data_IF_772492754349
#
_entry.id   IF_772492754349
#
_cell.length_a   1.000
_cell.length_b   1.000
_cell.length_c   1.000
_cell.angle_alpha   90.00
_cell.angle_beta   90.00
_cell.angle_gamma   90.00
#
_symmetry.space_group_name_H-M   'P 1'
#
loop_
_entity.id
_entity.type
_entity.pdbx_description
1 polymer ?
#
# COMPACT_ATOMS: atom_id res chain seq x y z
N UNK A 1 14.61 18.49 -3.96
CA UNK A 1 12.88 18.86 -4.37
C UNK A 1 11.87 18.81 -3.26
N UNK A 2 11.01 19.26 -3.99
CA UNK A 2 9.82 19.22 -2.94
C UNK A 2 9.17 17.58 -3.14
N UNK A 3 8.79 17.03 -1.72
CA UNK A 3 8.16 15.96 -1.50
C UNK A 3 6.57 15.90 -2.40
N UNK A 4 5.94 15.13 -3.24
CA UNK A 4 5.13 15.36 -4.20
C UNK A 4 4.74 13.77 -4.25
N UNK A 5 3.35 14.03 -4.07
CA UNK A 5 2.51 12.69 -4.24
C UNK A 5 1.27 12.75 -4.91
N UNK A 6 1.34 12.44 -6.40
CA UNK A 6 -0.62 12.44 -7.33
C UNK A 6 -1.19 11.18 -7.21
N UNK A 7 -2.51 11.11 -6.79
CA UNK A 7 -3.56 10.11 -7.73
C UNK A 7 -4.44 10.46 -7.93
N UNK A 8 -4.93 9.67 -9.04
CA UNK A 8 -6.27 9.62 -9.42
C UNK A 8 -7.33 8.78 -8.85
N UNK A 9 -8.33 9.53 -8.23
CA UNK A 9 -9.65 8.98 -7.75
C UNK A 9 -10.81 8.99 -8.45
N UNK A 10 -11.37 7.97 -8.18
CA UNK A 10 -12.82 7.65 -8.55
C UNK A 10 -13.83 7.92 -7.77
N UNK A 11 -14.46 8.66 -7.95
CA UNK A 11 -16.27 8.96 -7.40
C UNK A 11 -17.24 7.54 -7.40
N UNK A 12 -17.46 7.10 -6.23
CA UNK A 12 -18.61 5.86 -6.57
C UNK A 12 -19.51 6.17 -5.71
N UNK A 13 -20.87 6.31 -5.84
CA UNK A 13 -22.11 6.39 -5.08
C UNK A 13 -21.89 7.27 -4.16
N UNK A 14 -21.28 8.58 -4.36
CA UNK A 14 -21.04 9.70 -3.37
C UNK A 14 -22.36 10.15 -2.66
N UNK A 15 -23.32 9.48 -2.42
CA UNK A 15 -24.92 9.51 -1.99
C UNK A 15 -25.14 10.04 -0.91
N UNK A 16 -24.27 10.05 -0.08
CA UNK A 16 -24.81 10.17 1.39
C UNK A 16 -23.33 10.11 2.53
N UNK A 17 -22.90 11.68 2.58
CA UNK A 17 -21.82 11.29 3.20
C UNK A 17 -20.54 11.16 3.49
N UNK A 18 -20.07 10.46 1.98
CA UNK A 18 -18.71 9.94 1.44
C UNK A 18 -17.51 11.11 2.03
N UNK A 19 -16.44 10.87 1.75
CA UNK A 19 -15.70 11.67 2.13
C UNK A 19 -14.71 10.66 1.98
N UNK A 20 -13.77 11.86 1.15
CA UNK A 20 -11.74 11.30 0.66
C UNK A 20 -11.28 11.30 1.23
N UNK A 21 -10.41 10.29 1.81
CA UNK A 21 -9.62 10.26 3.45
C UNK A 21 -8.36 10.08 2.63
N UNK A 22 -7.29 10.90 3.17
CA UNK A 22 -5.88 10.91 3.07
C UNK A 22 -4.96 11.30 4.40
N UNK A 23 -4.54 10.07 4.78
CA UNK A 23 -3.47 10.14 6.32
C UNK A 23 -1.98 10.37 5.29
N UNK A 24 -1.56 11.19 5.90
CA UNK A 24 0.22 11.63 6.22
C UNK A 24 1.05 11.64 6.94
N UNK A 25 2.17 10.53 6.92
CA UNK A 25 2.99 10.66 8.22
C UNK A 25 4.18 11.91 7.73
N UNK A 26 3.98 12.80 8.74
CA UNK A 26 4.93 14.02 8.19
C UNK A 26 5.67 14.24 9.33
N UNK A 27 6.94 15.02 9.03
CA UNK A 27 8.19 15.53 9.59
C UNK A 27 7.76 16.78 10.14
N UNK A 28 7.96 17.44 11.09
CA UNK A 28 7.90 19.47 10.99
C UNK A 28 7.95 19.99 9.53
N UNK A 29 6.88 20.61 9.10
CA UNK A 29 6.34 21.45 8.05
C UNK A 29 5.31 21.70 6.96
N UNK A 30 5.39 22.15 5.91
CA UNK A 30 4.25 22.06 5.88
C UNK A 30 3.78 21.63 4.47
N UNK A 31 2.50 21.10 4.42
CA UNK A 31 1.87 20.52 3.29
C UNK A 31 0.79 20.50 2.73
N UNK A 32 0.37 21.22 1.17
CA UNK A 32 -0.93 21.59 1.04
C UNK A 32 -1.64 19.99 -0.15
N UNK A 33 -2.57 19.72 0.68
CA UNK A 33 -3.40 18.92 -0.69
C UNK A 33 -4.28 19.68 -1.45
N UNK A 34 -4.18 19.24 -2.65
CA UNK A 34 -5.05 19.53 -3.50
C UNK A 34 -6.05 18.73 -3.68
N UNK A 35 -7.64 19.04 -3.76
CA UNK A 35 -8.70 18.02 -3.92
C UNK A 35 -8.56 17.62 -5.72
N UNK A 36 -8.43 18.45 -6.75
CA UNK A 36 -8.28 18.25 -7.69
C UNK A 36 -10.16 19.02 -8.40
N UNK A 37 -10.83 19.63 -7.11
CA UNK A 37 -12.14 19.95 -7.62
C UNK A 37 -12.04 21.59 -7.69
N UNK A 38 -10.90 22.15 -7.34
CA UNK A 38 -10.64 23.74 -6.72
C UNK A 38 -10.18 24.01 -5.67
N UNK A 39 -10.35 23.17 -4.76
CA UNK A 39 -10.42 23.22 -2.88
C UNK A 39 -9.24 22.63 -2.91
N UNK A 40 -8.43 23.08 -1.63
CA UNK A 40 -7.15 22.54 -1.10
C UNK A 40 -6.82 23.12 0.38
N UNK A 41 -6.23 22.26 0.75
CA UNK A 41 -5.96 22.17 2.28
C UNK A 41 -4.81 22.58 2.66
N UNK A 42 -4.12 23.08 3.85
CA UNK A 42 -2.95 23.37 4.34
C UNK A 42 -2.72 22.45 5.90
N UNK A 43 -1.97 21.51 5.30
CA UNK A 43 -1.25 20.81 6.80
C UNK A 43 -0.08 21.56 7.54
N UNK A 44 0.06 21.38 8.80
CA UNK A 44 0.84 22.09 9.37
C UNK A 44 1.44 21.52 10.41
N UNK A 45 2.60 20.65 9.91
CA UNK A 45 3.25 19.77 10.92
C UNK A 45 4.08 20.29 11.86
N UNK A 46 3.71 20.18 13.43
CA UNK A 46 4.73 20.44 14.60
C UNK A 46 5.46 19.93 14.89
N UNK A 47 5.19 18.42 14.41
CA UNK A 47 6.43 17.18 15.03
C UNK A 47 5.89 16.15 13.94
N UNK A 48 6.88 14.98 14.18
CA UNK A 48 6.91 13.90 13.26
C UNK A 48 5.20 13.24 13.93
N UNK A 49 4.35 12.70 12.99
CA UNK A 49 3.16 12.44 13.25
C UNK A 49 1.98 12.06 12.22
N UNK A 50 1.52 11.41 12.23
CA UNK A 50 0.14 11.61 11.12
C UNK A 50 -0.65 12.73 11.53
N UNK A 51 -1.01 13.07 10.49
CA UNK A 51 -2.37 14.27 9.54
C UNK A 51 -3.14 13.45 9.15
N UNK A 52 -4.34 13.50 9.24
CA UNK A 52 -5.44 12.83 8.61
C UNK A 52 -6.11 14.35 8.18
N UNK A 53 -6.10 14.18 6.70
CA UNK A 53 -7.29 15.51 6.06
C UNK A 53 -8.74 14.40 5.49
N UNK A 54 -9.62 15.05 5.79
CA UNK A 54 -10.77 14.14 4.50
C UNK A 54 -11.19 15.44 3.38
N UNK A 55 -11.73 15.66 2.18
CA UNK A 55 -12.59 15.99 1.88
C UNK A 55 -13.83 15.60 1.56
N UNK A 56 -14.97 16.53 1.28
CA UNK A 56 -16.56 16.39 0.90
C UNK A 56 -16.64 16.80 -0.94
N UNK A 57 -16.91 15.91 -1.25
CA UNK A 57 -17.00 15.49 -3.12
C UNK A 57 -18.64 16.09 -3.16
N UNK A 58 -19.45 15.72 -2.67
CA UNK A 58 -20.99 16.25 -2.84
C UNK A 58 -21.37 17.20 -3.52
N UNK A 59 -20.70 18.04 -3.27
CA UNK A 59 -21.06 19.39 -4.19
C UNK A 59 -20.16 19.51 -5.45
N UNK A 60 -18.93 19.03 -5.46
CA UNK A 60 -17.96 18.95 -6.95
C UNK A 60 -18.68 17.96 -8.08
N UNK A 61 -19.47 16.68 -7.37
CA UNK A 61 -19.30 15.52 -7.74
C UNK A 61 -20.59 15.68 -8.67
N UNK A 62 -20.31 15.53 -10.03
CA UNK A 62 -22.05 16.06 -10.63
C UNK A 62 -22.61 14.38 -11.15
N UNK A 63 -21.47 13.51 -11.29
CA UNK A 63 -21.64 11.98 -12.06
C UNK A 63 -21.41 11.21 -11.54
N UNK A 64 -22.09 10.00 -11.48
CA UNK A 64 -21.41 9.20 -10.82
C UNK A 64 -19.94 8.43 -11.86
N UNK A 65 -18.94 8.16 -11.53
CA UNK A 65 -17.24 7.51 -11.70
C UNK A 65 -16.49 9.00 -12.69
N UNK A 66 -17.34 10.11 -11.46
CA UNK A 66 -16.16 11.28 -12.10
C UNK A 66 -14.88 10.88 -11.38
N UNK A 67 -13.39 11.44 -11.95
CA UNK A 67 -12.54 11.74 -11.72
C UNK A 67 -11.78 12.57 -11.16
N UNK A 68 -11.25 12.42 -10.07
CA UNK A 68 -10.07 13.50 -9.54
C UNK A 68 -9.23 13.57 -8.98
N UNK A 69 -8.17 14.53 -9.33
CA UNK A 69 -6.70 14.64 -9.39
C UNK A 69 -6.03 15.05 -8.43
N UNK A 70 -5.75 14.13 -7.44
CA UNK A 70 -5.84 14.74 -5.94
C UNK A 70 -4.15 15.09 -5.89
N UNK A 71 -2.84 16.10 -5.96
CA UNK A 71 -2.13 16.34 -5.61
C UNK A 71 -1.56 16.92 -4.43
N UNK A 72 -0.52 16.05 -4.08
CA UNK A 72 -0.22 16.57 -2.39
C UNK A 72 1.41 16.67 -2.77
N UNK A 73 1.51 18.29 -2.35
CA UNK A 73 2.98 18.99 -1.97
C UNK A 73 3.88 19.35 -0.92
N UNK A 74 4.32 18.84 -0.62
CA UNK A 74 5.12 19.51 0.71
C UNK A 74 6.07 20.30 0.63
N UNK A 75 6.11 21.13 1.14
CA UNK A 75 7.10 22.25 1.10
C UNK A 75 8.48 22.36 0.86
N UNK A 76 9.19 20.99 1.33
CA UNK A 76 10.23 20.43 1.41
C UNK A 76 10.74 18.97 1.03
N UNK A 77 11.90 18.67 1.24
CA UNK A 77 12.36 17.78 1.15
C UNK A 77 12.43 16.39 2.27
N UNK A 78 11.92 15.58 2.19
CA UNK A 78 11.81 14.61 3.09
C UNK A 78 10.52 14.16 3.82
N UNK A 79 9.85 15.55 3.93
CA UNK A 79 8.92 15.78 4.88
C UNK A 79 7.41 14.52 5.02
N UNK A 80 7.35 14.06 3.64
CA UNK A 80 6.40 12.96 3.56
C UNK A 80 7.17 11.38 4.07
N UNK A 81 6.84 10.96 5.78
CA UNK A 81 7.45 9.32 5.39
C UNK A 81 6.23 8.61 5.43
N UNK A 82 5.11 8.70 5.73
CA UNK A 82 4.53 7.53 5.45
C UNK A 82 2.72 8.20 4.78
N UNK A 83 2.46 7.30 4.04
CA UNK A 83 1.17 7.26 3.31
C UNK A 83 -0.08 6.77 3.30
N UNK A 84 -1.24 6.51 3.11
CA UNK A 84 -2.39 6.03 3.28
C UNK A 84 -3.50 6.22 2.48
N UNK A 85 -3.38 5.61 1.08
CA UNK A 85 -4.41 6.49 0.61
C UNK A 85 -5.47 4.69 -0.12
N UNK A 86 -6.77 5.34 -0.03
CA UNK A 86 -7.72 4.36 -0.49
C UNK A 86 -8.16 3.69 0.81
N UNK A 87 -8.49 4.59 2.08
CA UNK A 87 -9.24 4.31 2.93
C UNK A 87 -11.19 4.90 2.86
N UNK A 88 -11.56 4.09 3.12
CA UNK A 88 -13.18 4.27 3.27
C UNK A 88 -14.00 4.14 1.59
N UNK A 89 -14.37 5.30 1.09
CA UNK A 89 -15.12 5.32 -0.09
C UNK A 89 -14.51 5.96 -1.32
N UNK A 90 -13.45 6.32 -0.84
CA UNK A 90 -12.44 6.43 -1.77
C UNK A 90 -11.41 5.61 -2.92
N UNK A 91 -11.90 5.17 -3.98
CA UNK A 91 -11.32 4.03 -5.35
C UNK A 91 -10.17 5.19 -5.87
N UNK A 92 -8.93 4.70 -5.26
CA UNK A 92 -7.42 4.85 -5.53
C UNK A 92 -7.49 4.49 -7.51
N UNK A 93 -7.68 4.81 -8.56
CA UNK A 93 -7.23 4.43 -10.02
C UNK A 93 -5.76 4.16 -10.33
N UNK A 94 -5.09 5.53 -9.83
CA UNK A 94 -3.70 5.37 -10.22
C UNK A 94 -3.13 6.49 -9.09
N UNK A 95 -1.74 5.96 -8.61
CA UNK A 95 -0.96 6.52 -7.82
C UNK A 95 0.61 6.77 -8.51
N UNK A 96 0.68 8.09 -8.36
CA UNK A 96 2.39 8.68 -8.19
C UNK A 96 3.08 8.63 -7.71
N UNK A 97 4.37 7.65 -6.67
CA UNK A 97 4.57 7.99 -5.84
C UNK A 97 6.47 8.42 -5.86
N UNK A 98 6.42 8.79 -7.13
CA UNK A 98 8.08 9.08 -7.46
C UNK A 98 8.58 10.51 -7.59
N UNK A 99 7.27 11.35 -6.46
CA UNK A 99 8.01 12.36 -6.24
C UNK A 99 8.53 12.18 -4.60
N UNK A 100 8.47 11.15 -4.32
CA UNK A 100 8.40 11.49 -2.61
C UNK A 100 9.19 9.92 -2.30
N UNK A 101 11.00 10.29 -2.42
CA UNK A 101 11.76 9.34 -2.35
C UNK A 101 12.19 8.68 -0.83
N UNK A 102 11.53 9.57 0.04
CA UNK A 102 11.70 9.62 1.56
C UNK A 102 10.68 8.79 2.43
N UNK A 103 9.86 8.02 1.61
CA UNK A 103 8.36 7.52 2.09
C UNK A 103 9.29 5.80 2.56
N UNK A 104 8.75 5.67 3.73
CA UNK A 104 8.88 4.09 4.49
C UNK A 104 7.55 3.43 5.11
N UNK A 105 6.47 4.25 4.87
CA UNK A 105 5.16 3.50 4.89
C UNK A 105 4.35 3.72 4.21
N UNK A 106 3.87 2.98 3.39
CA UNK A 106 2.82 2.87 2.17
C UNK A 106 1.64 1.63 2.77
N UNK A 107 0.01 2.59 2.90
CA UNK A 107 -0.48 1.55 2.51
C UNK A 107 -1.86 2.08 1.62
N UNK A 108 -1.94 0.94 0.61
CA UNK A 108 -2.68 1.17 -0.33
C UNK A 108 -3.48 0.21 -0.77
N UNK A 109 -4.88 0.58 -0.44
CA UNK A 109 -6.18 0.15 -0.68
C UNK A 109 -6.92 0.04 -1.84
N UNK A 110 -7.33 -0.74 -2.59
CA UNK A 110 -8.56 -0.65 -3.77
C UNK A 110 -7.94 -0.36 -5.20
N UNK A 111 -8.57 -0.78 -6.16
CA UNK A 111 -8.20 -0.69 -7.26
C UNK A 111 -7.13 -0.40 -7.95
N UNK A 112 -5.67 0.10 -7.83
CA UNK A 112 -4.69 0.16 -8.56
C UNK A 112 -4.01 -0.97 -8.65
N UNK A 113 -4.26 -0.93 -10.25
CA UNK A 113 -3.75 -2.14 -11.25
C UNK A 113 -2.09 -2.04 -11.05
N UNK A 114 -2.40 -1.29 -10.94
CA UNK A 114 -0.18 -1.22 -11.06
C UNK A 114 0.36 -0.12 -10.27
N UNK A 115 1.39 -0.55 -9.05
CA UNK A 115 1.82 0.05 -8.11
C UNK A 115 3.34 -0.18 -8.45
N UNK A 116 4.21 1.54 -8.55
CA UNK A 116 5.20 1.57 -9.04
C UNK A 116 6.23 2.28 -7.87
N UNK A 117 6.57 1.23 -6.99
CA UNK A 117 7.72 1.87 -5.76
C UNK A 117 8.67 1.95 -6.26
N UNK A 118 9.33 1.38 -7.83
CA UNK A 118 10.88 1.17 -7.97
C UNK A 118 11.69 2.97 -7.57
N UNK A 119 10.81 4.00 -7.30
CA UNK A 119 12.06 5.09 -6.68
C UNK A 119 11.82 5.42 -5.30
N UNK A 120 10.67 4.21 -4.59
CA UNK A 120 11.12 4.64 -2.84
C UNK A 120 11.41 3.55 -2.18
N UNK A 121 12.87 3.39 -2.33
CA UNK A 121 13.88 2.29 -2.06
C UNK A 121 13.39 2.16 -0.09
N UNK A 122 13.37 3.01 0.09
CA UNK A 122 13.00 3.34 1.86
C UNK A 122 12.15 3.06 2.51
N UNK A 123 10.65 2.20 1.72
CA UNK A 123 9.65 1.74 2.30
C UNK A 123 10.26 0.59 2.97
N UNK A 124 10.08 0.45 4.42
CA UNK A 124 10.11 -0.65 5.54
C UNK A 124 9.12 -1.38 5.66
N UNK A 125 7.58 -0.88 5.88
CA UNK A 125 5.84 -1.20 5.75
C UNK A 125 5.63 -1.29 4.77
N UNK A 126 4.79 -1.93 3.84
CA UNK A 126 3.97 -1.90 3.13
C UNK A 126 2.67 -3.10 3.12
N UNK A 127 1.58 -2.05 3.16
CA UNK A 127 -0.07 -3.38 3.50
C UNK A 127 -0.95 -2.89 2.00
N UNK A 128 -0.66 -3.46 1.66
CA UNK A 128 -1.55 -3.96 0.22
C UNK A 128 -2.78 -4.52 -0.02
N UNK A 129 -4.27 -3.88 -0.50
CA UNK A 129 -5.45 -4.78 0.02
C UNK A 129 -5.87 -3.96 -1.78
N UNK A 130 -7.02 -5.13 -1.74
CA UNK A 130 -8.04 -4.82 -2.72
C UNK A 130 -7.64 -5.47 -4.12
N UNK A 131 -9.07 -6.19 -4.83
CA UNK A 131 -8.72 -6.79 -5.75
C UNK A 131 -7.89 -6.19 -7.43
N UNK A 132 -7.33 -5.26 -7.18
CA UNK A 132 -6.81 -4.73 -8.42
C UNK A 132 -5.24 -4.30 -8.21
N UNK A 133 -4.36 -5.10 -7.39
CA UNK A 133 -3.10 -5.53 -7.51
C UNK A 133 -2.51 -6.32 -7.99
N UNK A 134 -2.88 -6.02 -9.85
CA UNK A 134 -2.41 -6.92 -10.21
C UNK A 134 -0.68 -7.36 -10.51
N UNK A 135 -0.26 -6.33 -10.45
CA UNK A 135 1.52 -6.40 -10.62
C UNK A 135 2.18 -5.26 -9.51
N UNK A 136 2.58 -6.11 -8.75
CA UNK A 136 3.55 -5.30 -7.74
C UNK A 136 5.21 -5.45 -8.12
N UNK A 137 5.70 -4.26 -8.29
CA UNK A 137 7.64 -4.65 -8.54
C UNK A 137 8.03 -3.82 -7.19
N UNK A 138 8.91 -4.83 -6.83
CA UNK A 138 9.43 -5.04 -5.22
C UNK A 138 11.19 -5.01 -5.38
N UNK A 139 11.57 -5.02 -6.72
CA UNK A 139 12.47 -5.34 -6.97
C UNK A 139 13.84 -4.08 -6.19
N UNK A 140 13.30 -3.38 -6.23
CA UNK A 140 13.88 -2.04 -5.21
C UNK A 140 13.95 -1.93 -3.83
N UNK A 141 13.37 -2.35 -3.37
CA UNK A 141 12.41 -3.02 -1.90
C UNK A 141 12.98 -3.37 -1.15
N UNK A 142 14.53 -3.26 -0.62
CA UNK A 142 15.69 -3.96 -0.40
C UNK A 142 15.01 -3.74 1.20
N UNK A 143 15.03 -2.52 1.88
CA UNK A 143 14.69 -2.43 3.35
C UNK A 143 13.24 -2.70 3.46
N UNK A 144 12.34 -3.37 2.76
CA UNK A 144 11.21 -3.71 3.27
C UNK A 144 11.04 -4.86 4.23
N UNK A 145 10.73 -4.41 5.49
CA UNK A 145 10.47 -5.14 6.58
C UNK A 145 9.64 -6.16 7.12
N UNK A 146 8.05 -5.36 6.66
CA UNK A 146 7.02 -5.86 6.41
C UNK A 146 6.34 -5.57 5.50
N UNK A 147 5.64 -7.04 5.13
CA UNK A 147 4.79 -6.88 3.92
C UNK A 147 3.07 -7.57 4.24
N UNK A 148 2.39 -6.82 4.24
CA UNK A 148 1.30 -7.10 3.72
C UNK A 148 0.23 -7.19 2.39
N UNK A 149 -0.36 -8.38 2.10
CA UNK A 149 -1.31 -8.62 0.90
C UNK A 149 -2.53 -8.91 1.14
N UNK A 150 -3.36 -8.74 1.10
CA UNK A 150 -4.40 -8.66 1.36
C UNK A 150 -5.49 -8.67 0.20
N UNK A 151 -6.46 -9.49 0.05
CA UNK A 151 -7.61 -9.62 -1.32
C UNK A 151 -7.09 -9.64 -2.46
N UNK A 152 -6.09 -9.95 -2.66
CA UNK A 152 -5.30 -9.06 -4.24
C UNK A 152 -5.26 -10.54 -5.33
N UNK A 153 -5.27 -10.15 -6.74
CA UNK A 153 -5.66 -10.70 -7.91
C UNK A 153 -4.34 -10.87 -8.24
N UNK A 154 -3.13 -11.30 -7.32
CA UNK A 154 -1.73 -11.76 -7.54
C UNK A 154 -1.92 -13.17 -7.77
N UNK A 155 -1.16 -13.52 -8.62
CA UNK A 155 -0.71 -14.52 -9.20
C UNK A 155 0.84 -15.42 -8.57
N UNK A 156 1.70 -14.30 -8.88
CA UNK A 156 2.66 -14.64 -8.02
C UNK A 156 3.50 -13.19 -7.67
N UNK A 157 3.91 -13.35 -6.06
CA UNK A 157 4.90 -12.17 -5.64
C UNK A 157 6.00 -12.59 -5.61
N UNK A 158 7.17 -12.04 -6.07
CA UNK A 158 8.54 -11.88 -6.03
C UNK A 158 9.25 -10.67 -5.06
N UNK A 159 9.38 -11.65 -3.87
CA UNK A 159 10.33 -10.71 -2.96
C UNK A 159 11.54 -11.09 -2.59
N UNK A 160 12.18 -11.60 -3.83
CA UNK A 160 13.58 -12.31 -3.87
C UNK A 160 14.74 -11.12 -3.75
N UNK A 161 13.99 -9.87 -3.97
CA UNK A 161 14.93 -8.35 -3.77
C UNK A 161 14.80 -8.13 -2.16
N UNK A 162 14.19 -8.54 -1.32
CA UNK A 162 13.35 -8.09 -0.49
C UNK A 162 14.29 -8.49 0.82
N UNK A 163 15.47 -8.12 1.16
CA UNK A 163 16.45 -8.92 2.04
C UNK A 163 16.35 -8.82 3.35
N UNK A 164 15.29 -7.57 3.53
CA UNK A 164 15.81 -7.18 4.93
C UNK A 164 14.41 -8.06 5.58
N UNK A 165 13.39 -8.66 4.52
CA UNK A 165 12.03 -8.93 5.05
C UNK A 165 12.04 -9.95 6.30
N UNK A 166 11.28 -9.22 7.51
CA UNK A 166 11.10 -10.19 8.34
C UNK A 166 9.45 -10.34 9.14
N UNK A 167 8.77 -10.11 8.11
CA UNK A 167 7.06 -10.68 8.38
C UNK A 167 6.01 -10.56 7.05
N UNK A 168 5.87 -11.53 6.53
CA UNK A 168 4.77 -11.26 5.70
C UNK A 168 3.42 -12.26 6.09
N UNK A 169 2.38 -11.39 5.55
CA UNK A 169 1.01 -11.73 5.80
C UNK A 169 0.38 -11.43 4.52
N UNK A 170 -0.84 -13.12 4.03
CA UNK A 170 -1.23 -12.99 2.80
C UNK A 170 -2.49 -13.57 3.12
N UNK A 171 -3.41 -12.29 3.47
CA UNK A 171 -4.77 -12.65 3.23
C UNK A 171 -5.65 -12.56 2.22
N UNK A 172 -6.12 -13.77 2.46
CA UNK A 172 -7.65 -14.07 1.19
C UNK A 172 -6.71 -13.76 -0.15
N UNK A 173 -6.14 -14.34 -0.61
CA UNK A 173 -4.49 -14.13 -2.08
C UNK A 173 -5.29 -15.05 -2.86
N UNK A 174 -6.65 -15.55 -3.18
CA UNK A 174 -7.27 -16.65 -4.08
C UNK A 174 -6.67 -17.00 -4.86
N UNK A 175 -5.69 -16.06 -5.72
CA UNK A 175 -5.26 -16.84 -6.94
C UNK A 175 -3.65 -16.77 -7.06
N UNK A 176 -3.25 -16.64 -5.61
CA UNK A 176 -1.42 -16.84 -5.40
C UNK A 176 -1.30 -18.10 -5.51
N UNK A 177 -0.50 -18.74 -6.30
CA UNK A 177 0.16 -19.76 -6.61
C UNK A 177 1.73 -19.63 -6.49
N UNK A 178 2.25 -18.84 -6.48
CA UNK A 178 3.59 -18.94 -5.36
C UNK A 178 4.35 -17.72 -5.38
N UNK A 179 5.84 -17.57 -4.47
CA UNK A 179 6.06 -16.73 -3.59
C UNK A 179 7.17 -16.86 -3.43
N UNK A 180 8.41 -15.85 -4.22
CA UNK A 180 9.50 -16.11 -4.09
C UNK A 180 10.25 -15.12 -2.72
N UNK A 181 10.91 -15.64 -2.07
CA UNK A 181 11.72 -14.58 -1.21
C UNK A 181 13.28 -14.64 -1.02
N UNK A 182 14.11 -13.51 -0.61
CA UNK A 182 15.09 -13.37 -0.73
C UNK A 182 15.67 -14.50 0.00
N UNK A 183 16.64 -15.40 -0.35
CA UNK A 183 18.13 -16.46 0.25
C UNK A 183 18.67 -16.07 1.19
N UNK A 184 18.66 -14.43 1.29
CA UNK A 184 19.19 -13.43 2.30
C UNK A 184 17.82 -12.94 3.38
N UNK A 185 16.94 -13.09 3.01
CA UNK A 185 15.70 -12.71 3.64
C UNK A 185 15.77 -13.31 5.08
N UNK A 186 15.35 -12.24 6.06
CA UNK A 186 15.13 -11.80 7.66
C UNK A 186 14.31 -12.36 8.08
N UNK A 187 13.45 -13.14 7.23
CA UNK A 187 12.21 -13.53 7.73
C UNK A 187 11.71 -14.50 8.46
N UNK A 188 10.83 -13.93 9.38
CA UNK A 188 10.32 -14.76 10.65
C UNK A 188 8.81 -14.91 11.22
N UNK A 189 8.00 -14.16 10.71
CA UNK A 189 6.79 -14.44 10.67
C UNK A 189 6.02 -14.61 9.60
N UNK A 190 5.43 -15.61 9.56
CA UNK A 190 4.95 -16.04 8.10
C UNK A 190 3.43 -16.11 8.37
N UNK A 191 2.19 -15.40 7.91
CA UNK A 191 0.68 -15.69 8.36
C UNK A 191 0.36 -16.09 6.59
N UNK A 192 -0.44 -16.89 6.53
CA UNK A 192 -1.16 -17.33 5.01
C UNK A 192 -2.13 -18.08 5.72
N UNK A 193 -3.38 -16.78 5.13
CA UNK A 193 -4.91 -16.79 5.51
C UNK A 193 -5.74 -16.94 4.53
N UNK A 194 -6.84 -17.65 4.17
CA UNK A 194 -7.31 -17.93 2.86
C UNK A 194 -6.18 -17.35 1.62
N UNK A 195 -5.35 -18.47 1.53
CA UNK A 195 -4.34 -18.52 0.14
C UNK A 195 -3.99 -19.93 -0.11
N UNK A 196 -4.97 -20.83 -0.60
CA UNK A 196 -5.46 -21.81 -1.45
C UNK A 196 -4.34 -22.41 -2.21
N UNK A 197 -4.40 -21.64 -2.99
CA UNK A 197 -3.43 -22.24 -4.40
C UNK A 197 -1.67 -22.25 -4.27
N UNK A 198 -1.48 -21.53 -3.06
CA UNK A 198 0.05 -22.03 -3.02
C UNK A 198 0.79 -23.28 -3.10
N UNK A 199 1.42 -23.36 -4.16
CA UNK A 199 1.83 -24.86 -4.66
C UNK A 199 2.88 -25.49 -3.05
N UNK A 200 3.06 -27.25 -2.87
CA UNK A 200 3.42 -27.46 -2.23
C UNK A 200 4.87 -27.24 -1.93
N UNK A 201 5.55 -27.05 -3.33
CA UNK A 201 7.24 -26.90 -3.18
C UNK A 201 7.51 -25.14 -2.65
N UNK A 202 6.41 -24.40 -2.89
CA UNK A 202 6.52 -22.78 -2.76
C UNK A 202 6.45 -23.00 -0.80
N UNK A 203 5.63 -23.74 -0.51
CA UNK A 203 5.53 -23.66 0.96
C UNK A 203 6.46 -24.63 1.56
N UNK A 204 7.26 -25.72 0.90
CA UNK A 204 8.09 -26.53 1.76
C UNK A 204 9.87 -25.51 1.35
N UNK A 205 9.84 -24.30 0.68
CA UNK A 205 10.68 -23.35 0.52
C UNK A 205 10.22 -22.25 1.52
N UNK A 206 9.55 -21.95 1.60
CA UNK A 206 9.10 -21.03 2.67
C UNK A 206 9.30 -21.20 4.31
N UNK A 207 9.37 -22.63 4.53
CA UNK A 207 9.36 -23.46 5.53
C UNK A 207 10.54 -23.77 6.31
N UNK A 208 11.37 -23.63 5.19
CA UNK A 208 13.36 -24.00 5.01
C UNK A 208 13.51 -22.46 5.26
N UNK A 209 13.11 -21.49 5.33
CA UNK A 209 13.62 -20.21 5.24
C UNK A 209 13.41 -19.53 6.67
N UNK A 210 11.76 -19.88 7.21
CA UNK A 210 11.82 -19.90 8.37
C UNK A 210 12.03 -20.77 9.31
N UNK A 211 12.57 -21.65 9.11
CA UNK A 211 13.41 -22.99 10.09
C UNK A 211 15.33 -22.53 10.35
N UNK A 212 15.02 -21.85 9.31
CA UNK A 212 16.83 -21.14 9.00
C UNK A 212 17.07 -19.97 9.86
N UNK A 213 16.15 -19.09 10.06
CA UNK A 213 15.86 -17.80 10.80
C UNK A 213 15.61 -18.12 11.86
N UNK A 214 14.64 -19.08 12.54
CA UNK A 214 14.38 -19.69 14.13
C UNK A 214 12.93 -18.53 13.97
N UNK A 215 11.94 -18.77 12.61
CA UNK A 215 10.55 -17.85 12.33
C UNK A 215 9.10 -19.00 12.86
N UNK A 216 8.22 -18.20 12.83
CA UNK A 216 6.73 -19.31 12.71
C UNK A 216 6.11 -18.57 11.89
N UNK A 217 5.24 -19.72 11.56
CA UNK A 217 4.39 -19.91 10.78
C UNK A 217 2.78 -19.93 11.76
N UNK A 218 2.00 -19.07 10.53
CA UNK A 218 0.29 -19.51 11.13
C UNK A 218 -0.38 -19.71 9.65
N UNK A 219 -0.86 -20.88 9.60
CA UNK A 219 -1.89 -20.91 8.23
C UNK A 219 -2.99 -21.07 8.86
N UNK A 220 -4.62 -20.57 8.76
CA UNK A 220 -6.15 -20.48 8.80
C UNK A 220 -6.74 -20.48 8.24
N UNK A 221 -7.61 -20.79 7.67
CA UNK A 221 -8.72 -20.95 6.52
C UNK A 221 -9.78 -20.49 7.22
N UNK A 222 -10.49 -19.08 6.92
CA UNK A 222 -12.16 -19.12 7.45
C UNK A 222 -12.86 -19.12 6.48
N UNK A 223 -12.68 -19.44 5.46
CA UNK A 223 -13.38 -20.20 4.19
C UNK A 223 -13.79 -21.60 4.60
N UNK A 224 -15.32 -21.48 5.33
CA UNK A 224 -15.86 -23.30 5.38
C UNK A 224 -16.37 -23.06 3.67
N UNK A 225 -15.36 -23.83 3.39
CA UNK A 225 -16.29 -24.99 2.22
C UNK A 225 -17.51 -26.03 2.91
N UNK A 226 -18.51 -25.00 2.27
CA UNK A 226 -19.79 -26.18 2.27
C UNK A 226 -20.22 -26.95 0.89
#
# INVERSE_FOLDING_TARGET
MADTIRMTVRAINWTEGEVGHVHLRMRPGECRVDWGDGRSEMIRATAEDWYYVHHDYRESCKETEELFYISITASGDGLITGFVAGSGDMMVADMDLSGCPSLEYLKADWLIERLDVSTNPGIKIMVLGGDAASLVDLSCSRDLEKLEVQCSKLRKLNLSRCDSLQELTLLCNLELTHVSVSNRSSLKSLKLIDTPLLSEKCLEYLDRTLERNGGTKEVSSNLEID
#
